data_IF_413850837475
#
_entry.id   IF_413850837475
#
_cell.length_a   1.000
_cell.length_b   1.000
_cell.length_c   1.000
_cell.angle_alpha   90.00
_cell.angle_beta   90.00
_cell.angle_gamma   90.00
#
_symmetry.space_group_name_H-M   'P 1'
#
loop_
_entity.id
_entity.type
_entity.pdbx_description
1 polymer ?
#
# COMPACT_ATOMS: atom_id res chain seq x y z
N UNK A 1 10.78 28.56 28.61
CA UNK A 1 9.66 27.04 28.67
C UNK A 1 9.68 26.53 27.64
N UNK A 2 10.26 24.90 27.67
CA UNK A 2 10.27 24.28 26.23
C UNK A 2 9.49 23.36 26.04
N UNK A 3 8.31 23.48 24.93
CA UNK A 3 7.00 23.19 25.33
C UNK A 3 7.54 21.47 25.01
N UNK A 4 6.39 20.59 25.71
CA UNK A 4 6.61 19.23 25.66
C UNK A 4 6.66 18.68 24.44
N UNK A 5 7.20 17.84 24.41
CA UNK A 5 6.94 16.78 22.53
C UNK A 5 5.62 16.70 22.07
N UNK A 6 5.17 16.75 20.95
CA UNK A 6 4.39 16.94 20.10
C UNK A 6 4.05 15.23 20.38
N UNK A 7 2.93 14.60 20.71
CA UNK A 7 2.78 13.18 20.54
C UNK A 7 2.34 12.89 19.09
N UNK A 8 2.86 11.43 19.19
CA UNK A 8 2.72 10.74 17.99
C UNK A 8 2.45 9.48 18.09
N UNK A 9 2.07 9.02 16.64
CA UNK A 9 1.31 8.05 16.40
C UNK A 9 2.04 6.69 14.97
N UNK A 10 1.53 5.65 15.70
CA UNK A 10 2.08 4.98 14.25
C UNK A 10 1.75 5.55 12.97
N UNK A 11 2.61 5.26 11.90
CA UNK A 11 2.95 6.03 10.51
C UNK A 11 2.38 5.17 9.73
N UNK A 12 1.42 3.94 10.01
CA UNK A 12 1.41 2.75 8.82
C UNK A 12 -0.30 3.38 8.07
N UNK A 13 -1.38 3.87 8.66
CA UNK A 13 -2.09 4.80 7.75
C UNK A 13 -2.08 5.84 7.31
N UNK A 14 -0.30 6.49 7.95
CA UNK A 14 -0.12 8.25 7.37
C UNK A 14 0.49 7.53 6.08
N UNK A 15 1.70 6.68 5.72
CA UNK A 15 1.86 5.82 5.03
C UNK A 15 1.13 5.48 3.47
N UNK A 16 -0.08 4.46 4.28
CA UNK A 16 -0.87 4.28 3.03
C UNK A 16 -1.83 4.55 2.65
N UNK A 17 -1.87 5.86 2.92
CA UNK A 17 -2.92 7.31 2.50
C UNK A 17 -1.70 8.17 1.35
N UNK A 18 -0.56 8.28 1.48
CA UNK A 18 0.10 8.70 0.42
C UNK A 18 0.57 7.37 -0.46
N UNK A 19 1.06 6.37 -0.37
CA UNK A 19 0.86 5.39 -1.09
C UNK A 19 -0.41 5.51 -1.99
N UNK A 20 -1.63 5.20 -1.88
CA UNK A 20 -2.98 5.56 -2.07
C UNK A 20 -2.83 6.50 -3.12
N UNK A 21 -2.85 7.52 -2.61
CA UNK A 21 -2.27 8.68 -3.67
C UNK A 21 -1.76 8.60 -4.92
N UNK A 22 -0.52 8.07 -4.46
CA UNK A 22 0.43 7.82 -5.68
C UNK A 22 -0.14 7.21 -6.54
N UNK A 23 -0.50 6.03 -6.27
CA UNK A 23 -1.73 4.56 -7.06
C UNK A 23 -2.50 5.41 -8.08
N UNK A 24 -3.06 6.39 -7.28
CA UNK A 24 -4.04 7.09 -7.65
C UNK A 24 -3.52 8.52 -9.13
N UNK A 25 -2.52 8.13 -8.87
CA UNK A 25 -1.61 9.39 -9.33
C UNK A 25 -1.35 10.65 -9.41
N UNK A 26 -1.31 10.84 -8.34
CA UNK A 26 -0.97 12.15 -7.31
C UNK A 26 0.47 12.05 -7.35
N UNK A 27 1.86 12.68 -7.63
CA UNK A 27 2.90 12.96 -7.62
C UNK A 27 3.65 13.72 -6.42
N UNK A 28 4.52 12.80 -5.91
CA UNK A 28 4.67 13.32 -4.21
C UNK A 28 5.12 15.12 -4.50
N UNK A 29 5.82 15.51 -5.57
CA UNK A 29 5.72 17.28 -5.32
C UNK A 29 4.31 17.76 -5.44
N UNK A 30 3.35 16.93 -6.02
CA UNK A 30 2.16 17.96 -5.44
C UNK A 30 1.62 17.49 -4.15
N UNK A 31 1.97 16.25 -4.04
CA UNK A 31 1.37 16.14 -2.29
C UNK A 31 1.99 17.06 -1.14
N UNK A 32 3.62 17.12 -1.26
CA UNK A 32 4.23 18.12 -0.60
C UNK A 32 3.34 19.51 -0.72
N UNK A 33 3.44 20.28 -2.00
CA UNK A 33 2.69 21.56 -2.53
C UNK A 33 1.49 21.48 -1.71
N UNK A 34 0.27 20.58 -1.86
CA UNK A 34 -1.18 20.34 -0.97
C UNK A 34 -1.08 20.48 0.57
N UNK A 35 -0.23 19.68 0.76
CA UNK A 35 0.05 19.85 2.61
C UNK A 35 1.24 20.81 2.74
N UNK A 36 1.48 21.92 2.16
CA UNK A 36 2.46 22.48 2.43
C UNK A 36 3.80 21.87 3.19
N UNK A 37 3.99 20.43 2.80
CA UNK A 37 5.10 19.89 3.51
C UNK A 37 6.07 19.90 2.83
N UNK A 38 7.12 20.04 3.18
CA UNK A 38 8.68 19.42 2.45
C UNK A 38 8.64 18.48 1.19
N UNK A 39 9.24 18.38 0.26
CA UNK A 39 9.41 17.02 0.04
C UNK A 39 10.09 16.16 0.65
N UNK A 40 11.42 16.30 1.36
CA UNK A 40 11.49 15.52 2.30
C UNK A 40 11.09 15.02 3.50
N UNK A 41 10.30 15.78 4.07
CA UNK A 41 9.22 15.87 4.78
C UNK A 41 8.15 14.76 4.24
N UNK A 42 7.80 14.51 3.43
CA UNK A 42 6.59 13.40 2.73
C UNK A 42 7.77 12.17 2.21
N UNK A 43 8.84 12.03 1.90
CA UNK A 43 9.92 11.08 1.90
C UNK A 43 10.38 10.54 3.12
N UNK A 44 10.35 11.36 4.25
CA UNK A 44 10.37 11.01 5.91
C UNK A 44 9.16 10.21 6.39
N UNK A 45 7.90 10.73 6.02
CA UNK A 45 6.68 10.39 6.82
C UNK A 45 6.76 8.51 5.83
N UNK A 46 7.02 8.44 4.70
CA UNK A 46 6.88 6.90 4.13
C UNK A 46 7.92 5.97 4.65
N UNK A 47 8.93 6.23 5.72
CA UNK A 47 10.07 5.50 6.54
C UNK A 47 10.26 5.70 7.79
N UNK A 48 9.48 6.46 8.23
CA UNK A 48 9.29 6.61 9.83
C UNK A 48 8.97 5.49 10.59
N UNK A 49 8.90 4.94 11.85
CA UNK A 49 7.42 4.28 12.57
C UNK A 49 6.56 5.06 12.69
N UNK A 50 6.82 5.95 13.68
CA UNK A 50 5.87 7.06 14.31
C UNK A 50 5.98 8.53 13.30
N UNK A 51 5.16 9.02 13.19
CA UNK A 51 4.75 10.56 12.87
C UNK A 51 3.92 11.19 14.11
N UNK A 52 4.63 12.57 14.51
CA UNK A 52 3.51 13.46 15.02
C UNK A 52 2.02 13.51 14.70
N UNK A 53 0.94 13.68 15.71
CA UNK A 53 -0.16 13.63 14.83
C UNK A 53 -0.86 14.72 14.29
N UNK A 54 -0.45 16.06 14.31
CA UNK A 54 -0.64 16.66 13.23
C UNK A 54 -0.10 16.34 11.48
N UNK A 55 0.87 16.03 11.47
CA UNK A 55 1.44 15.43 9.94
C UNK A 55 0.23 14.29 9.69
N UNK A 56 -0.05 13.57 10.70
CA UNK A 56 -0.73 12.38 10.45
C UNK A 56 -2.49 12.91 9.86
N UNK A 57 -2.54 13.88 10.85
CA UNK A 57 -3.87 14.38 10.19
C UNK A 57 -3.97 15.48 8.86
N UNK A 58 -2.83 15.86 8.42
CA UNK A 58 -2.46 16.61 7.34
C UNK A 58 -2.60 16.00 6.46
N UNK A 59 -2.10 14.90 6.50
CA UNK A 59 -2.44 13.72 4.97
C UNK A 59 -3.51 12.71 5.17
N UNK A 60 -4.30 12.76 6.35
CA UNK A 60 -5.67 12.16 6.40
C UNK A 60 -6.50 13.54 5.62
N UNK A 61 -6.51 15.03 6.09
CA UNK A 61 -7.15 15.58 5.13
C UNK A 61 -7.04 15.59 3.76
N UNK A 62 -5.73 15.27 3.29
CA UNK A 62 -5.24 15.46 1.99
C UNK A 62 -6.19 14.36 1.58
N UNK A 63 -5.89 13.12 1.84
CA UNK A 63 -6.34 11.77 1.62
C UNK A 63 -7.72 11.56 1.18
N UNK A 64 -8.74 12.59 2.28
CA UNK A 64 -10.16 12.34 2.25
C UNK A 64 -10.61 13.66 1.03
N UNK A 65 -9.85 14.25 0.51
CA UNK A 65 -9.92 15.60 -0.57
C UNK A 65 -9.56 14.82 -1.59
N UNK A 66 -8.51 14.45 -1.59
CA UNK A 66 -7.92 13.80 -3.26
C UNK A 66 -8.30 11.85 -3.53
N UNK A 67 -8.76 10.87 -2.68
CA UNK A 67 -8.83 9.53 -2.80
C UNK A 67 -9.69 9.68 -4.13
N UNK A 68 -10.91 10.50 -4.07
CA UNK A 68 -11.48 9.99 -5.60
C UNK A 68 -11.44 11.25 -6.53
N UNK A 69 -10.65 12.02 -6.25
CA UNK A 69 -10.21 13.03 -7.38
C UNK A 69 -9.21 12.80 -8.07
N UNK A 70 -9.71 12.90 -9.75
CA UNK A 70 -8.81 13.03 -10.91
C UNK A 70 -7.78 13.89 -11.15
N UNK A 71 -6.64 13.58 -10.82
CA UNK A 71 -5.19 14.22 -10.88
C UNK A 71 -5.51 15.18 -11.84
N UNK A 72 -6.06 14.62 -13.27
CA UNK A 72 -5.80 15.01 -14.93
C UNK A 72 -6.30 16.93 -14.34
N UNK A 73 -8.12 16.41 -14.42
CA UNK A 73 -9.04 17.64 -13.80
C UNK A 73 -8.14 18.08 -13.06
N UNK A 74 -7.62 17.79 -11.94
CA UNK A 74 -6.94 19.08 -10.79
C UNK A 74 -5.57 19.63 -11.36
N UNK A 75 -4.98 19.70 -12.75
CA UNK A 75 -4.05 20.28 -13.50
C UNK A 75 -2.70 19.26 -12.87
N UNK A 76 -2.67 17.84 -12.86
CA UNK A 76 -1.50 17.54 -12.89
C UNK A 76 -1.50 16.83 -14.75
N UNK A 77 -0.48 16.83 -15.11
CA UNK A 77 0.15 16.26 -16.78
C UNK A 77 -0.15 15.16 -16.91
N UNK A 78 -0.84 14.88 -17.47
CA UNK A 78 -1.57 13.35 -17.96
C UNK A 78 -0.20 12.49 -17.85
N UNK A 79 1.13 12.49 -18.15
CA UNK A 79 2.34 11.92 -18.14
C UNK A 79 3.16 11.96 -17.17
N UNK A 80 2.71 13.03 -16.61
CA UNK A 80 3.18 12.69 -15.00
C UNK A 80 2.61 11.95 -14.06
N UNK A 81 0.94 11.98 -13.85
CA UNK A 81 -0.15 11.47 -13.29
C UNK A 81 0.05 9.69 -13.84
N UNK A 82 0.47 9.44 -14.38
CA UNK A 82 0.75 8.27 -15.27
C UNK A 82 2.00 7.59 -14.70
N UNK A 83 3.12 8.23 -15.17
CA UNK A 83 4.06 8.31 -14.33
C UNK A 83 4.64 7.77 -12.48
N UNK A 84 3.61 8.13 -11.79
CA UNK A 84 3.61 8.30 -10.73
C UNK A 84 2.36 7.11 -10.09
N UNK A 85 2.03 6.83 -10.88
CA UNK A 85 1.31 5.62 -10.71
C UNK A 85 1.64 4.37 -10.69
N UNK A 86 2.47 4.38 -12.60
CA UNK A 86 3.00 3.43 -12.44
C UNK A 86 4.92 2.97 -11.84
N UNK A 87 5.18 3.89 -10.98
CA UNK A 87 6.22 3.92 -9.62
C UNK A 87 5.44 3.33 -8.68
N UNK A 88 4.49 3.71 -8.09
CA UNK A 88 3.37 3.54 -7.39
C UNK A 88 2.52 1.51 -7.41
N UNK A 89 2.90 1.67 -8.54
CA UNK A 89 2.29 0.02 -9.13
C UNK A 89 3.64 -1.06 -8.98
N UNK A 90 5.05 -0.16 -9.55
CA UNK A 90 5.99 -1.15 -9.71
C UNK A 90 6.51 -1.60 -7.81
N UNK A 91 6.02 -0.09 -7.25
CA UNK A 91 6.38 -0.62 -5.54
C UNK A 91 5.72 -1.28 -4.87
N UNK A 92 4.38 -2.30 -5.40
CA UNK A 92 3.80 -2.94 -4.91
C UNK A 92 2.66 -1.89 -3.99
N UNK A 93 1.90 -0.92 -4.06
CA UNK A 93 1.83 0.10 -3.29
C UNK A 93 0.12 -0.14 -2.99
N UNK A 94 -0.95 -0.83 -2.36
CA UNK A 94 -1.87 -0.88 -2.62
C UNK A 94 -2.80 0.43 -2.88
N UNK A 95 -3.97 0.41 -3.79
CA UNK A 95 -4.76 1.54 -4.11
C UNK A 95 -5.45 2.09 -2.84
N UNK A 96 -6.09 2.88 -2.81
CA UNK A 96 -7.27 3.51 -1.86
C UNK A 96 -8.23 2.17 -1.34
N UNK A 97 -8.53 1.59 -2.14
CA UNK A 97 -9.85 0.70 -2.35
C UNK A 97 -9.67 -0.63 -1.76
N UNK A 98 -8.12 -1.07 -1.84
CA UNK A 98 -7.68 -2.39 -0.83
C UNK A 98 -7.46 -1.95 0.42
N UNK A 99 -7.83 -0.07 0.93
CA UNK A 99 -7.68 -0.33 2.19
C UNK A 99 -9.15 -0.25 3.20
N UNK A 100 -9.51 -1.11 4.46
CA UNK A 100 -10.64 -0.59 5.02
C UNK A 100 -10.13 0.65 5.96
N UNK A 101 -11.26 1.58 5.71
CA UNK A 101 -11.08 2.78 6.23
C UNK A 101 -11.67 2.82 7.34
N UNK A 102 -11.56 1.96 8.47
CA UNK A 102 -11.82 1.59 9.31
C UNK A 102 -10.45 1.13 10.29
N UNK A 103 -9.70 0.05 9.64
CA UNK A 103 -8.71 -0.39 9.71
C UNK A 103 -7.44 -0.03 9.22
N UNK A 104 -7.54 1.26 8.33
CA UNK A 104 -6.52 1.65 7.47
C UNK A 104 -5.39 2.26 8.68
N UNK A 105 -5.34 2.60 9.90
CA UNK A 105 -4.19 3.20 11.05
C UNK A 105 -4.08 2.19 11.54
N UNK A 106 -4.06 1.07 11.82
CA UNK A 106 -4.14 -0.46 12.45
C UNK A 106 -2.60 -0.59 11.98
N UNK A 107 -1.66 -0.86 12.60
CA UNK A 107 -0.54 -1.78 12.08
C UNK A 107 -0.28 -3.04 11.53
N UNK A 108 -1.24 -3.36 12.28
CA UNK A 108 -1.26 -5.42 11.26
C UNK A 108 -2.07 -5.02 10.36
N UNK A 109 -3.31 -4.33 10.31
CA UNK A 109 -3.93 -4.60 8.35
C UNK A 109 -3.20 -4.95 7.20
N UNK A 110 -4.12 -5.31 6.50
CA UNK A 110 -3.10 -6.01 5.75
C UNK A 110 -4.38 -5.43 4.55
N UNK A 111 -3.55 -5.20 3.21
CA UNK A 111 -4.72 -4.56 2.17
C UNK A 111 -5.20 -5.56 1.95
N UNK A 112 -6.54 -5.65 1.27
CA UNK A 112 -7.38 -6.41 0.34
C UNK A 112 -8.02 -6.25 -1.12
N UNK A 113 -6.80 -7.16 -1.53
CA UNK A 113 -6.98 -6.22 -3.24
C UNK A 113 -7.91 -7.14 -4.01
N UNK A 114 -8.46 -7.95 -3.26
CA UNK A 114 -9.12 -9.34 -4.44
C UNK A 114 -10.56 -9.79 -4.00
N UNK A 115 -10.67 -9.20 -2.09
CA UNK A 115 -11.89 -9.92 -1.24
C UNK A 115 -10.95 -11.65 -1.14
N UNK A 116 -10.47 -11.72 -1.35
CA UNK A 116 -9.96 -13.30 -1.03
C UNK A 116 -7.93 -13.34 -0.52
N UNK A 117 -7.55 -12.51 -0.59
CA UNK A 117 -6.30 -11.95 -0.58
C UNK A 117 -5.64 -13.36 0.83
N UNK A 118 -4.63 -13.72 0.45
CA UNK A 118 -3.87 -14.74 2.05
C UNK A 118 -4.57 -16.86 1.45
N UNK A 119 -5.32 -16.38 0.45
CA UNK A 119 -6.21 -17.88 0.20
C UNK A 119 -5.66 -18.12 -1.32
N UNK A 120 -5.69 -19.39 -1.97
CA UNK A 120 -5.33 -20.02 -3.60
C UNK A 120 -6.25 -18.99 -4.18
N UNK A 121 -7.15 -18.86 -4.48
CA UNK A 121 -8.20 -18.15 -4.80
C UNK A 121 -7.65 -16.44 -5.35
N UNK A 122 -7.16 -15.81 -4.12
CA UNK A 122 -6.34 -14.82 -4.22
C UNK A 122 -5.12 -14.29 -5.00
N UNK A 123 -4.58 -15.67 -5.13
CA UNK A 123 -3.19 -15.77 -5.71
C UNK A 123 -3.85 -15.92 -6.70
N UNK A 124 -4.92 -16.31 -7.72
CA UNK A 124 -5.37 -16.92 -9.03
C UNK A 124 -6.13 -15.12 -9.47
N UNK A 125 -6.79 -14.65 -8.43
CA UNK A 125 -7.49 -13.62 -9.13
C UNK A 125 -6.58 -12.47 -9.50
N UNK A 126 -4.98 -12.48 -8.60
CA UNK A 126 -4.28 -11.29 -8.67
C UNK A 126 -3.47 -11.83 -10.29
N UNK A 127 -2.74 -12.88 -10.53
CA UNK A 127 -2.64 -13.04 -11.90
C UNK A 127 -3.48 -13.27 -12.85
N UNK A 128 -4.60 -12.99 -12.70
CA UNK A 128 -5.38 -13.35 -14.03
C UNK A 128 -6.22 -11.88 -13.92
N UNK A 129 -6.24 -10.70 -13.37
CA UNK A 129 -6.24 -9.22 -13.32
C UNK A 129 -5.12 -8.80 -13.93
N UNK A 130 -3.77 -9.38 -13.68
CA UNK A 130 -2.47 -8.57 -13.83
C UNK A 130 -2.18 -8.00 -12.38
N UNK A 131 -2.86 -8.15 -11.16
CA UNK A 131 -2.68 -7.39 -10.11
C UNK A 131 -1.22 -7.87 -9.38
N UNK A 132 -0.16 -6.64 -9.15
CA UNK A 132 1.15 -7.52 -8.15
C UNK A 132 0.51 -7.78 -7.12
N UNK A 133 0.95 -9.28 -7.12
CA UNK A 133 0.99 -10.47 -5.84
C UNK A 133 0.91 -9.51 -4.53
N UNK A 134 0.43 -9.49 -3.40
CA UNK A 134 0.39 -8.91 -1.98
C UNK A 134 0.99 -9.87 -0.94
N UNK A 135 1.98 -9.13 -0.24
CA UNK A 135 2.16 -10.38 0.69
C UNK A 135 1.62 -11.27 1.35
N UNK A 136 0.47 -11.52 1.64
CA UNK A 136 -1.06 -12.36 2.03
C UNK A 136 -0.83 -13.61 0.85
N UNK A 137 -0.58 -13.27 -0.10
CA UNK A 137 -0.94 -14.08 -1.37
C UNK A 137 0.41 -14.40 -1.68
N UNK A 138 1.47 -13.98 -1.82
CA UNK A 138 2.91 -14.29 -1.66
C UNK A 138 3.23 -15.70 -0.43
N UNK A 139 3.00 -15.27 0.50
CA UNK A 139 2.74 -16.62 1.27
C UNK A 139 1.73 -17.67 1.32
N UNK A 140 0.50 -17.08 0.57
CA UNK A 140 -0.04 -18.21 0.12
C UNK A 140 0.43 -19.65 -0.83
N UNK A 141 0.81 -18.39 -2.12
CA UNK A 141 1.75 -18.91 -3.24
C UNK A 141 2.96 -19.95 -2.47
N UNK A 142 3.69 -19.34 -1.40
CA UNK A 142 4.87 -20.10 -0.98
C UNK A 142 4.13 -21.60 -0.30
N UNK A 143 3.59 -21.63 0.81
CA UNK A 143 2.76 -22.51 1.37
C UNK A 143 2.42 -23.44 0.16
N UNK A 144 1.97 -23.04 -0.67
CA UNK A 144 1.30 -24.03 -2.09
C UNK A 144 2.54 -24.81 -2.45
N UNK A 145 3.39 -24.08 -2.75
CA UNK A 145 4.80 -24.50 -3.56
C UNK A 145 5.24 -26.09 -2.38
N UNK A 146 5.47 -25.73 -1.29
CA UNK A 146 5.63 -26.72 -0.07
C UNK A 146 4.55 -28.02 0.03
N UNK A 147 3.57 -27.40 0.16
CA UNK A 147 2.33 -29.08 0.19
C UNK A 147 2.89 -29.29 -1.77
N UNK A 148 2.96 -28.66 -1.95
CA UNK A 148 3.04 -30.09 -3.85
C UNK A 148 4.36 -30.56 -3.45
N UNK A 149 5.68 -29.97 -3.32
CA UNK A 149 6.89 -30.90 -2.77
C UNK A 149 6.80 -31.34 -1.70
N UNK A 150 5.77 -31.23 -1.34
CA UNK A 150 5.64 -32.75 0.27
C UNK A 150 4.99 -33.79 -0.46
N UNK A 151 4.09 -33.51 -1.58
CA UNK A 151 3.46 -34.63 -2.06
C UNK A 151 4.07 -35.27 -3.11
N UNK A 152 4.85 -34.66 -3.43
CA UNK A 152 5.95 -35.10 -4.99
C UNK A 152 6.74 -36.52 -4.14
N UNK A 153 7.35 -35.73 -3.03
CA UNK A 153 8.01 -36.61 -2.13
C UNK A 153 7.41 -38.08 -1.58
N UNK A 154 5.97 -37.79 -0.95
CA UNK A 154 5.53 -39.01 -0.49
C UNK A 154 5.32 -40.15 -1.85
N UNK A 155 4.74 -39.43 -3.45
CA UNK A 155 4.64 -40.32 -4.40
C UNK A 155 5.74 -40.76 -5.04
N UNK A 156 7.55 -40.40 -4.77
CA UNK A 156 8.43 -40.98 -5.31
C UNK A 156 8.86 -42.14 -4.13
N UNK A 157 8.38 -42.38 -3.16
CA UNK A 157 8.94 -43.13 -1.81
C UNK A 157 8.00 -44.35 -2.00
N UNK A 158 6.36 -43.50 -2.12
CA UNK A 158 5.68 -45.19 -2.73
C UNK A 158 6.05 -45.74 -3.38
N UNK A 159 6.62 -45.16 -4.85
CA UNK A 159 6.93 -46.14 -5.79
C UNK A 159 8.44 -46.79 -5.98
N UNK A 160 8.91 -46.67 -4.76
CA UNK A 160 10.01 -47.24 -4.96
C UNK A 160 10.26 -48.46 -3.59
N UNK A 161 8.85 -48.95 -3.46
CA UNK A 161 8.72 -50.24 -2.77
C UNK A 161 7.75 -51.22 -3.67
#
# INVERSE_FOLDING_TARGET
MTAAPEPTVHAAGTRRRVQALAVAGWPMHRLARETGLAGSSIAWLMNAPNVPVSRARIVAALYARLSLANPVLCGVAPAIARAARDRAVAAGWAPASAWDDDTIDDPSALAEWTGYCGKARGVDLHHRHGIPLCPPCQDALYRRHLRNAAHELRATSTTRT
#
